data_IF_694897865246
#
_entry.id   IF_694897865246
#
_cell.length_a   1.000
_cell.length_b   1.000
_cell.length_c   1.000
_cell.angle_alpha   90.00
_cell.angle_beta   90.00
_cell.angle_gamma   90.00
#
_symmetry.space_group_name_H-M   'P 1'
#
loop_
_entity.id
_entity.type
_entity.pdbx_description
1 polymer ?
#
# COMPACT_ATOMS: atom_id res chain seq x y z
N UNK A 1 -3.66 -18.81 -10.03
CA UNK A 1 -2.36 -18.95 -11.22
C UNK A 1 -1.19 -18.60 -10.81
N UNK A 2 -0.79 -18.42 -10.05
CA UNK A 2 0.62 -19.06 -9.36
C UNK A 2 1.75 -20.07 -10.01
N UNK A 3 0.39 -21.00 -10.11
CA UNK A 3 1.00 -22.56 -11.13
C UNK A 3 1.40 -22.72 -11.98
N UNK A 4 1.08 -21.98 -13.38
CA UNK A 4 1.56 -21.40 -14.32
C UNK A 4 2.40 -20.60 -14.73
N UNK A 5 3.16 -20.19 -13.78
CA UNK A 5 4.63 -18.97 -13.60
C UNK A 5 5.73 -20.16 -13.98
N UNK A 6 6.47 -19.75 -14.97
CA UNK A 6 7.86 -20.58 -15.26
C UNK A 6 8.71 -20.44 -14.15
N UNK A 7 8.92 -21.54 -13.95
CA UNK A 7 9.94 -21.71 -12.39
C UNK A 7 11.21 -20.71 -12.65
N UNK A 8 11.73 -21.00 -13.76
CA UNK A 8 12.84 -19.71 -14.69
C UNK A 8 12.35 -18.27 -13.95
N UNK A 9 11.14 -17.74 -13.76
CA UNK A 9 10.70 -16.33 -13.89
C UNK A 9 10.43 -16.56 -11.92
N UNK A 10 10.93 -17.08 -11.45
CA UNK A 10 10.16 -17.17 -9.84
C UNK A 10 10.94 -16.69 -8.89
N UNK A 11 12.64 -16.35 -9.30
CA UNK A 11 13.32 -15.58 -8.72
C UNK A 11 13.19 -14.07 -8.79
N UNK A 12 12.75 -13.65 -9.84
CA UNK A 12 12.83 -12.57 -10.38
C UNK A 12 11.40 -11.68 -9.77
N UNK A 13 10.43 -12.59 -9.69
CA UNK A 13 8.87 -12.42 -9.59
C UNK A 13 9.34 -11.91 -7.77
N UNK A 14 9.96 -13.06 -7.07
CA UNK A 14 10.21 -12.37 -5.40
C UNK A 14 10.83 -11.58 -5.22
N UNK A 15 11.97 -11.11 -6.13
CA UNK A 15 12.73 -9.72 -5.73
C UNK A 15 11.80 -8.70 -6.27
N UNK A 16 10.99 -9.04 -7.66
CA UNK A 16 10.13 -7.80 -7.38
C UNK A 16 8.95 -7.25 -6.66
N UNK A 17 8.39 -8.08 -6.03
CA UNK A 17 7.67 -8.71 -5.07
C UNK A 17 8.17 -7.86 -3.79
N UNK A 18 9.34 -8.28 -3.32
CA UNK A 18 9.87 -7.47 -1.90
C UNK A 18 9.89 -6.39 -2.14
N UNK A 19 10.46 -6.08 -3.44
CA UNK A 19 10.98 -4.66 -3.53
C UNK A 19 9.38 -3.57 -3.65
N UNK A 20 8.48 -4.20 -3.96
CA UNK A 20 7.44 -3.60 -4.10
C UNK A 20 6.67 -3.39 -2.54
N UNK A 21 6.68 -4.49 -2.02
CA UNK A 21 6.51 -4.49 -0.60
C UNK A 21 7.22 -3.65 0.10
N UNK A 22 8.44 -3.55 0.37
CA UNK A 22 8.98 -2.62 0.71
C UNK A 22 8.75 -1.18 0.56
N UNK A 23 8.71 -0.83 -0.60
CA UNK A 23 8.49 0.55 -0.96
C UNK A 23 7.12 0.91 -0.40
N UNK A 24 6.09 -0.11 -0.31
CA UNK A 24 4.81 0.01 -0.04
C UNK A 24 4.88 0.59 1.76
N UNK A 25 5.22 -0.71 2.27
CA UNK A 25 5.72 -0.34 3.82
C UNK A 25 6.17 1.08 3.97
N UNK A 26 7.15 1.87 3.31
CA UNK A 26 7.94 2.64 3.09
C UNK A 26 6.47 3.89 3.15
N UNK A 27 6.00 3.85 2.35
CA UNK A 27 5.11 4.77 2.29
C UNK A 27 4.10 4.57 2.92
N UNK A 28 3.14 3.39 3.73
CA UNK A 28 2.71 3.68 4.61
C UNK A 28 3.43 3.86 6.29
N UNK A 29 4.63 4.00 6.28
CA UNK A 29 5.64 4.15 7.09
C UNK A 29 5.06 6.04 7.20
N UNK A 30 6.04 6.31 6.12
CA UNK A 30 5.86 8.14 5.92
C UNK A 30 4.75 8.62 6.04
N UNK A 31 3.09 7.94 5.76
CA UNK A 31 1.73 8.88 5.98
C UNK A 31 1.49 8.61 7.25
N UNK A 32 1.76 7.56 8.28
CA UNK A 32 1.72 7.53 9.02
C UNK A 32 2.47 8.79 10.11
N UNK A 33 3.52 9.11 9.54
CA UNK A 33 4.84 9.90 10.34
C UNK A 33 4.17 10.92 10.31
N UNK A 34 3.89 11.55 8.78
CA UNK A 34 3.67 12.66 8.43
C UNK A 34 2.04 13.12 8.15
N UNK A 35 0.96 12.28 9.05
CA UNK A 35 -0.23 11.97 9.20
C UNK A 35 -1.06 13.59 9.29
N UNK A 36 -0.70 14.09 10.37
CA UNK A 36 -1.38 15.61 10.46
C UNK A 36 -0.87 16.65 9.34
N UNK A 37 0.64 16.74 8.88
CA UNK A 37 0.89 17.03 7.54
C UNK A 37 -0.02 17.23 6.84
N UNK A 38 -0.26 15.85 6.01
CA UNK A 38 -1.16 15.06 4.65
C UNK A 38 -2.56 15.08 5.26
N UNK A 39 -3.03 15.53 6.15
CA UNK A 39 -4.22 15.14 6.28
C UNK A 39 -4.89 16.12 7.55
N UNK A 40 -4.03 17.00 8.04
CA UNK A 40 -4.54 17.84 9.12
C UNK A 40 -4.67 19.38 8.04
N UNK A 41 -5.78 20.02 9.14
CA UNK A 41 -6.45 21.09 8.81
C UNK A 41 -5.91 21.80 7.69
N UNK A 42 -6.49 22.47 6.55
CA UNK A 42 -6.05 23.27 5.39
C UNK A 42 -6.90 25.02 6.06
N UNK A 43 -5.93 25.99 6.32
CA UNK A 43 -7.10 27.27 6.34
C UNK A 43 -7.17 28.01 5.29
N UNK A 44 -6.52 27.75 4.34
CA UNK A 44 -7.19 28.12 3.02
C UNK A 44 -7.86 27.66 2.23
N UNK A 45 -8.88 26.28 2.66
CA UNK A 45 -10.17 26.10 2.45
C UNK A 45 -11.42 26.27 3.03
N UNK A 46 -12.29 27.00 2.29
CA UNK A 46 -13.45 27.11 3.58
C UNK A 46 -14.26 25.68 2.95
N UNK A 47 -14.80 25.45 4.14
CA UNK A 47 -15.80 23.93 3.71
C UNK A 47 -14.82 22.92 4.38
N UNK A 48 -13.61 23.10 4.52
CA UNK A 48 -12.60 21.95 5.60
C UNK A 48 -13.28 21.19 6.40
N UNK A 49 -14.28 20.35 5.95
CA UNK A 49 -14.95 19.11 7.61
C UNK A 49 -14.26 18.11 7.99
N UNK A 50 -14.10 17.88 9.16
CA UNK A 50 -13.18 16.54 9.51
C UNK A 50 -13.63 15.51 8.94
N UNK A 51 -15.30 15.31 8.57
CA UNK A 51 -15.61 14.37 7.65
C UNK A 51 -15.33 13.74 6.63
N UNK A 52 -15.31 15.10 5.52
CA UNK A 52 -14.14 15.46 4.20
C UNK A 52 -13.02 14.28 4.59
N UNK A 53 -12.37 15.07 5.01
CA UNK A 53 -11.01 14.63 5.60
C UNK A 53 -10.96 13.20 5.47
N UNK A 54 -11.88 12.66 6.89
CA UNK A 54 -11.52 11.70 7.04
C UNK A 54 -11.92 10.57 5.92
N UNK A 55 -12.84 10.79 4.94
CA UNK A 55 -13.29 10.29 4.27
C UNK A 55 -12.30 9.86 2.64
N UNK A 56 -11.38 11.09 2.37
CA UNK A 56 -10.39 11.02 2.45
C UNK A 56 -9.21 10.33 2.38
N UNK A 57 -9.10 10.15 3.50
CA UNK A 57 -8.30 9.26 4.04
C UNK A 57 -8.54 7.96 3.96
N UNK A 58 -9.90 7.17 3.96
CA UNK A 58 -10.14 5.83 3.79
C UNK A 58 -10.38 5.55 2.48
N UNK A 59 -10.39 6.57 1.61
CA UNK A 59 -10.70 5.94 0.23
C UNK A 59 -8.99 5.79 -0.24
N UNK A 60 -8.27 6.28 -0.05
CA UNK A 60 -6.64 6.50 -0.13
C UNK A 60 -6.26 5.36 0.97
N UNK A 61 -6.09 5.05 1.68
CA UNK A 61 -5.42 4.25 2.53
C UNK A 61 -6.25 2.86 2.97
N UNK A 62 -7.65 2.53 2.83
CA UNK A 62 -8.41 1.41 2.39
C UNK A 62 -8.03 0.69 1.22
N UNK A 63 -7.55 0.91 -0.23
CA UNK A 63 -7.34 0.23 -1.23
C UNK A 63 -5.84 -0.05 -1.37
N UNK A 64 -5.21 1.11 -0.50
CA UNK A 64 -3.85 0.57 -0.43
C UNK A 64 -3.73 -0.34 0.23
N UNK A 65 -3.74 -0.08 1.91
CA UNK A 65 -3.82 -1.43 2.46
C UNK A 65 -4.13 -3.05 1.60
N UNK A 66 -5.39 -2.99 1.26
CA UNK A 66 -5.92 -4.10 0.55
C UNK A 66 -4.76 -4.67 -0.86
N UNK A 67 -4.24 -3.86 -1.00
CA UNK A 67 -3.59 -4.15 -2.56
C UNK A 67 -1.78 -4.56 -1.93
N UNK A 68 -1.57 -3.72 -1.16
CA UNK A 68 -0.17 -4.32 -0.12
C UNK A 68 -0.41 -5.72 0.80
N UNK A 69 -1.61 -6.12 1.54
CA UNK A 69 -1.83 -7.30 1.87
C UNK A 69 -1.89 -8.13 1.04
N UNK A 70 -2.74 -7.85 -0.61
CA UNK A 70 -2.57 -9.09 -1.53
C UNK A 70 -1.49 -9.29 -2.06
N UNK A 71 -0.62 -8.51 -1.96
CA UNK A 71 0.95 -8.62 -2.83
C UNK A 71 1.84 -9.50 -1.52
N UNK A 72 1.33 -9.22 -0.37
CA UNK A 72 2.10 -10.03 0.85
C UNK A 72 1.59 -11.41 0.58
N UNK A 73 0.49 -11.54 0.95
CA UNK A 73 -0.03 -12.91 0.19
C UNK A 73 0.51 -13.66 -0.77
N UNK A 74 0.01 -12.73 -2.04
CA UNK A 74 0.69 -14.08 -3.53
C UNK A 74 2.42 -14.22 -3.16
N UNK A 75 2.93 -13.01 -2.70
CA UNK A 75 4.66 -12.85 -2.48
C UNK A 75 5.08 -14.22 -1.67
N UNK A 76 3.93 -14.55 -0.29
CA UNK A 76 3.92 -15.78 0.62
C UNK A 76 4.06 -17.32 -0.26
N UNK A 77 2.52 -16.92 -1.15
CA UNK A 77 2.23 -18.20 -1.94
C UNK A 77 3.36 -18.18 -3.00
N UNK A 78 4.33 -17.69 -3.68
CA UNK A 78 5.12 -17.67 -4.22
C UNK A 78 6.13 -18.48 -3.87
N UNK A 79 6.69 -18.16 -2.40
CA UNK A 79 7.57 -18.41 -1.53
C UNK A 79 7.35 -20.23 -1.07
N UNK A 80 6.13 -20.67 -0.74
CA UNK A 80 5.63 -21.75 -0.27
C UNK A 80 5.16 -23.32 -1.26
N UNK A 81 5.30 -22.82 -2.72
CA UNK A 81 5.08 -23.57 -3.85
C UNK A 81 5.95 -23.51 -4.38
#
# INVERSE_FOLDING_TARGET
MIALIDPAARPALTIAGIFFLIINLLAGAYILRHWRRLFGRDPRVDGDRDATRYLQIAVITIPWLILTGRLAVELVGLWIN
#
